data_IF_210392632591
#
_entry.id   IF_210392632591
#
_cell.length_a   1.000
_cell.length_b   1.000
_cell.length_c   1.000
_cell.angle_alpha   90.00
_cell.angle_beta   90.00
_cell.angle_gamma   90.00
#
_symmetry.space_group_name_H-M   'P 1'
#
loop_
_entity.id
_entity.type
_entity.pdbx_description
1 polymer ?
#
# COMPACT_ATOMS: atom_id res chain seq x y z
N UNK A 1 22.68 -24.70 5.16
CA UNK A 1 21.86 -24.98 5.20
C UNK A 1 21.21 -24.84 3.48
N UNK A 2 20.26 -25.67 3.44
CA UNK A 2 19.55 -25.74 2.43
C UNK A 2 18.42 -24.40 2.45
N UNK A 3 18.78 -23.48 1.16
CA UNK A 3 17.90 -22.79 1.05
C UNK A 3 16.26 -23.16 0.73
N UNK A 4 15.87 -23.25 1.01
CA UNK A 4 14.05 -23.53 0.59
C UNK A 4 13.52 -22.57 -0.71
N UNK A 5 13.15 -22.84 -1.64
CA UNK A 5 12.02 -22.53 -2.39
C UNK A 5 11.53 -21.57 -1.79
N UNK A 6 10.80 -20.48 -2.05
CA UNK A 6 9.72 -19.90 -1.63
C UNK A 6 8.68 -19.79 -2.68
N UNK A 7 7.60 -20.23 -1.86
CA UNK A 7 5.84 -20.36 -2.75
C UNK A 7 5.46 -19.06 -2.55
N UNK A 8 4.74 -18.86 -3.69
CA UNK A 8 4.35 -17.56 -4.24
C UNK A 8 3.04 -17.83 -4.84
N UNK A 9 1.65 -17.41 -3.94
CA UNK A 9 0.58 -17.99 -4.17
C UNK A 9 -0.41 -16.77 -4.56
N UNK A 10 -1.16 -17.17 -5.75
CA UNK A 10 -2.17 -16.07 -6.56
C UNK A 10 -3.16 -16.61 -6.90
N UNK A 11 -4.28 -16.17 -7.51
CA UNK A 11 -5.42 -16.18 -7.60
C UNK A 11 -5.83 -17.87 -8.24
N UNK A 12 -4.96 -18.08 -9.20
CA UNK A 12 -5.17 -19.49 -10.43
C UNK A 12 -4.22 -20.84 -9.29
N UNK A 13 -3.52 -20.59 -8.35
CA UNK A 13 -2.61 -21.38 -8.08
C UNK A 13 -1.37 -20.60 -7.72
N UNK A 14 0.04 -21.85 -7.69
CA UNK A 14 1.03 -21.56 -7.10
C UNK A 14 2.27 -22.17 -7.60
N UNK A 15 2.80 -20.56 -7.32
CA UNK A 15 4.29 -21.27 -7.70
C UNK A 15 5.30 -21.16 -7.30
N UNK A 16 6.55 -21.98 -7.52
CA UNK A 16 7.98 -22.56 -6.73
C UNK A 16 9.01 -21.35 -7.00
N UNK A 17 9.45 -19.86 -6.32
CA UNK A 17 10.39 -19.27 -7.04
C UNK A 17 11.70 -19.68 -6.97
N UNK A 18 12.42 -19.01 -8.43
CA UNK A 18 14.04 -19.61 -8.01
C UNK A 18 14.63 -19.18 -6.81
N UNK A 19 15.71 -19.99 -6.43
CA UNK A 19 16.66 -19.11 -5.40
C UNK A 19 16.88 -17.93 -5.79
N UNK A 20 16.80 -16.75 -4.86
CA UNK A 20 17.24 -15.47 -5.05
C UNK A 20 16.09 -14.62 -5.29
N UNK A 21 14.97 -14.85 -5.86
CA UNK A 21 13.67 -14.31 -6.06
C UNK A 21 12.87 -13.64 -4.67
N UNK A 22 12.50 -12.63 -5.10
CA UNK A 22 11.51 -11.99 -3.37
C UNK A 22 10.35 -11.64 -4.48
N UNK A 23 9.19 -12.45 -3.54
CA UNK A 23 7.86 -12.18 -3.97
C UNK A 23 7.36 -10.61 -4.07
N UNK A 24 7.19 -9.88 -5.28
CA UNK A 24 7.22 -8.13 -4.70
C UNK A 24 5.75 -8.66 -5.50
N UNK A 25 4.83 -9.41 -5.34
CA UNK A 25 3.48 -9.25 -5.68
C UNK A 25 2.82 -7.89 -5.57
N UNK A 26 1.87 -6.86 -6.25
CA UNK A 26 1.00 -5.77 -6.40
C UNK A 26 -0.25 -6.29 -6.67
N UNK A 27 -1.08 -5.95 -6.20
CA UNK A 27 -2.90 -6.51 -6.31
C UNK A 27 -3.42 -4.98 -7.21
N UNK A 28 -3.79 -5.13 -8.01
CA UNK A 28 -4.19 -3.88 -8.48
C UNK A 28 -6.08 -4.14 -9.23
N UNK A 29 -7.00 -2.89 -8.51
CA UNK A 29 -7.99 -3.33 -8.50
C UNK A 29 -8.33 -1.85 -9.32
N UNK A 30 -9.25 -2.02 -10.41
CA UNK A 30 -9.92 -0.81 -11.07
C UNK A 30 -11.22 -1.06 -11.43
N UNK A 31 -12.02 -0.25 -12.00
CA UNK A 31 -13.56 -0.28 -12.42
C UNK A 31 -12.85 -0.16 -14.24
N UNK A 32 -13.82 -0.93 -15.01
CA UNK A 32 -12.96 -0.66 -16.59
C UNK A 32 -13.59 0.63 -16.77
N UNK A 33 -14.99 0.86 -16.78
CA UNK A 33 -15.79 1.94 -17.39
C UNK A 33 -15.28 3.10 -16.48
N UNK A 34 -15.10 3.23 -15.54
CA UNK A 34 -14.49 5.03 -15.07
C UNK A 34 -12.63 5.13 -15.00
N UNK A 35 -12.01 3.94 -14.81
CA UNK A 35 -10.73 3.99 -14.57
C UNK A 35 -10.08 4.66 -12.90
N UNK A 36 -11.07 5.54 -12.27
CA UNK A 36 -10.54 6.17 -11.01
C UNK A 36 -11.54 6.09 -10.40
N UNK A 37 -10.96 5.69 -8.89
CA UNK A 37 -10.31 5.67 -8.36
C UNK A 37 -9.63 4.30 -8.38
N UNK A 38 -8.28 3.72 -8.92
CA UNK A 38 -7.82 2.65 -8.62
C UNK A 38 -7.42 2.25 -7.04
N UNK A 39 -7.39 0.93 -7.08
CA UNK A 39 -6.42 0.60 -5.59
C UNK A 39 -5.77 -0.26 -5.97
N UNK A 40 -4.61 -0.60 -5.06
CA UNK A 40 -3.50 -1.42 -4.72
C UNK A 40 -3.04 -1.30 -3.97
N UNK A 41 -2.23 -2.95 -3.09
CA UNK A 41 -2.34 -3.78 -2.24
C UNK A 41 -0.74 -3.93 -2.79
N UNK A 42 0.39 -3.49 -2.17
CA UNK A 42 1.53 -3.87 -2.37
C UNK A 42 2.42 -4.23 -0.91
N UNK A 43 3.52 -4.90 -0.93
CA UNK A 43 4.24 -5.51 0.30
C UNK A 43 5.27 -4.94 0.39
N UNK A 44 6.19 -4.49 1.59
CA UNK A 44 7.55 -4.10 1.52
C UNK A 44 7.87 -4.93 3.05
N UNK A 45 9.22 -4.05 3.53
CA UNK A 45 10.00 -5.32 4.63
C UNK A 45 10.64 -4.01 5.16
N UNK A 46 10.45 -3.72 6.54
CA UNK A 46 10.84 -2.62 7.33
C UNK A 46 12.44 -2.88 8.01
N UNK A 47 13.40 -2.29 8.27
CA UNK A 47 14.87 -2.43 8.42
C UNK A 47 14.55 -2.50 9.64
N UNK A 48 15.58 -3.47 9.91
CA UNK A 48 15.70 -4.21 11.52
C UNK A 48 15.99 -3.16 12.36
N UNK A 49 15.09 -2.91 13.63
CA UNK A 49 14.84 -2.23 14.56
C UNK A 49 14.08 -1.02 14.16
N UNK A 50 13.09 -0.94 13.00
CA UNK A 50 12.52 0.05 12.63
C UNK A 50 11.05 0.35 13.06
N UNK A 51 10.71 1.10 13.58
CA UNK A 51 9.31 1.23 13.76
C UNK A 51 7.85 1.56 12.41
N UNK A 52 6.90 1.14 12.65
CA UNK A 52 6.15 1.41 11.94
C UNK A 52 6.64 3.18 10.93
N UNK A 53 6.35 4.16 12.50
CA UNK A 53 6.44 5.30 12.33
C UNK A 53 7.92 5.70 11.32
N UNK A 54 8.67 5.18 11.83
CA UNK A 54 10.34 5.67 11.35
C UNK A 54 9.69 4.82 9.93
N UNK A 55 9.61 3.84 9.21
CA UNK A 55 9.45 3.27 8.25
C UNK A 55 8.45 4.23 7.25
N UNK A 56 7.61 4.83 7.91
CA UNK A 56 6.65 5.25 6.97
C UNK A 56 7.37 6.95 6.79
N UNK A 57 7.89 7.42 7.25
CA UNK A 57 9.03 9.10 7.59
C UNK A 57 9.82 8.28 6.16
N UNK A 58 10.45 7.13 6.34
CA UNK A 58 11.96 6.84 5.66
C UNK A 58 11.10 6.97 4.24
N UNK A 59 9.92 6.25 3.78
CA UNK A 59 9.29 6.44 2.59
C UNK A 59 9.05 8.07 2.15
N UNK A 60 8.08 8.46 2.97
CA UNK A 60 7.80 9.75 2.58
C UNK A 60 9.17 10.66 2.25
N UNK A 61 9.94 10.47 3.36
CA UNK A 61 11.20 11.21 2.57
C UNK A 61 11.74 10.77 1.05
N UNK A 62 11.80 9.27 0.79
CA UNK A 62 11.86 8.94 -0.79
C UNK A 62 11.03 9.22 -1.57
N UNK A 63 9.75 9.46 -1.37
CA UNK A 63 8.73 9.95 -2.03
C UNK A 63 8.73 11.89 -2.55
N UNK A 64 9.63 12.55 -1.25
CA UNK A 64 9.55 13.87 -1.82
C UNK A 64 10.77 13.73 -2.80
N UNK A 65 11.90 12.94 -2.42
CA UNK A 65 12.85 12.90 -3.35
C UNK A 65 12.58 12.84 -4.90
N UNK A 66 11.62 11.89 -5.22
CA UNK A 66 11.73 10.94 -6.34
C UNK A 66 10.58 10.72 -6.99
N UNK A 67 9.35 12.13 -6.46
CA UNK A 67 8.58 12.31 -6.68
C UNK A 67 8.16 13.59 -7.13
N UNK A 68 8.43 14.09 -8.19
CA UNK A 68 7.42 15.42 -8.89
C UNK A 68 6.84 16.42 -8.10
N UNK A 69 6.64 17.24 -7.87
CA UNK A 69 5.72 18.01 -6.88
C UNK A 69 4.61 17.61 -5.97
N UNK A 70 5.40 16.74 -5.33
CA UNK A 70 5.57 15.79 -4.31
C UNK A 70 4.56 16.66 -2.93
N UNK A 71 3.47 16.77 -2.43
CA UNK A 71 2.52 17.92 -1.47
C UNK A 71 1.93 17.09 -0.48
N UNK A 72 2.14 16.80 0.75
CA UNK A 72 1.55 15.59 1.13
C UNK A 72 0.67 16.50 2.04
N UNK A 73 -0.72 16.07 2.35
CA UNK A 73 -1.84 17.30 2.33
C UNK A 73 -2.61 16.61 4.28
N UNK A 74 -2.05 15.25 4.45
CA UNK A 74 -1.72 14.43 5.78
C UNK A 74 -1.34 13.28 6.00
N UNK A 75 -1.06 12.78 7.21
CA UNK A 75 -0.88 11.97 8.14
C UNK A 75 -1.89 11.54 9.40
N UNK A 76 -2.69 10.51 9.46
CA UNK A 76 -3.60 9.93 10.97
C UNK A 76 -2.98 8.65 10.80
N UNK A 77 -3.53 8.51 11.87
CA UNK A 77 -3.86 6.82 12.45
C UNK A 77 -5.23 6.62 11.56
N UNK A 78 -4.66 5.13 11.40
CA UNK A 78 -5.90 4.57 10.21
C UNK A 78 -6.29 3.02 10.46
N UNK A 79 -7.27 2.36 10.95
CA UNK A 79 -7.65 1.00 11.40
C UNK A 79 -7.90 0.39 10.03
N UNK A 80 -7.32 -1.09 10.07
CA UNK A 80 -7.56 -2.44 9.29
C UNK A 80 -8.37 -3.12 9.76
N UNK A 81 -9.22 -3.58 8.93
CA UNK A 81 -10.24 -4.62 9.18
C UNK A 81 -11.68 -4.01 10.38
N UNK A 82 -11.93 -4.51 11.13
CA UNK A 82 -12.57 -3.86 12.45
C UNK A 82 -11.78 -4.09 13.97
N UNK A 83 -10.69 -2.98 13.51
CA UNK A 83 -9.81 -2.43 14.60
C UNK A 83 -8.97 -3.87 14.78
N UNK A 84 -8.79 -4.89 13.69
CA UNK A 84 -7.86 -5.89 13.79
C UNK A 84 -6.28 -5.09 13.76
N UNK A 85 -5.84 -4.33 13.21
CA UNK A 85 -4.59 -4.04 13.37
C UNK A 85 -4.47 -2.03 13.36
N UNK A 86 -4.04 -1.09 13.80
CA UNK A 86 -4.06 -0.03 13.75
C UNK A 86 -2.32 0.36 12.87
N UNK A 87 -2.50 1.45 11.97
CA UNK A 87 -1.27 1.31 10.68
C UNK A 87 -1.44 3.58 10.74
N UNK A 88 -0.64 4.05 9.81
CA UNK A 88 -0.70 5.17 9.57
C UNK A 88 -1.39 5.42 7.98
N UNK A 89 -1.72 6.24 7.82
CA UNK A 89 -2.67 6.58 6.73
C UNK A 89 -1.83 8.51 6.20
N UNK A 90 -1.73 8.09 4.75
CA UNK A 90 -0.78 9.73 4.78
C UNK A 90 -1.68 9.54 3.16
N UNK A 91 -1.94 11.08 3.18
CA UNK A 91 -2.61 11.73 2.22
C UNK A 91 -1.49 13.17 1.62
N UNK A 92 -1.61 12.49 0.09
CA UNK A 92 -0.63 13.47 -0.64
C UNK A 92 -1.13 13.40 -2.12
N UNK A 93 -0.44 14.45 -2.67
CA UNK A 93 -0.44 14.91 -4.29
C UNK A 93 1.05 14.70 -5.26
N UNK A 94 0.80 14.48 -6.28
CA UNK A 94 2.23 14.64 -7.05
C UNK A 94 2.12 14.33 -8.29
N UNK A 95 3.06 15.05 -9.31
CA UNK A 95 3.10 14.81 -10.88
C UNK A 95 3.70 13.09 -11.30
N UNK A 96 2.88 13.07 -12.20
CA UNK A 96 3.89 11.96 -13.06
C UNK A 96 3.26 11.97 -14.39
N UNK A 97 4.64 12.62 -15.07
CA UNK A 97 4.53 13.05 -16.32
C UNK A 97 3.92 14.23 -16.59
N UNK A 98 3.62 15.17 -15.70
CA UNK A 98 2.77 16.74 -15.91
C UNK A 98 1.38 16.30 -15.51
N UNK A 99 0.92 15.27 -14.88
CA UNK A 99 -0.38 15.05 -14.31
C UNK A 99 -0.50 14.68 -13.42
N UNK A 100 -1.56 15.37 -12.50
CA UNK A 100 -1.81 15.29 -11.43
C UNK A 100 -1.98 14.07 -10.97
N UNK A 101 -1.38 13.03 -9.71
CA UNK A 101 -1.96 12.05 -9.08
C UNK A 101 -2.21 12.44 -7.30
N UNK A 102 -3.62 12.22 -7.31
CA UNK A 102 -3.97 12.35 -5.82
C UNK A 102 -3.93 10.65 -5.35
N UNK A 103 -3.36 10.72 -3.91
CA UNK A 103 -3.77 9.43 -3.08
C UNK A 103 -3.85 9.63 -1.76
N UNK A 104 -4.27 8.16 -1.00
CA UNK A 104 -4.08 8.19 0.11
C UNK A 104 -3.79 6.56 0.17
N UNK A 105 -2.31 6.34 1.08
CA UNK A 105 -1.77 5.60 1.72
C UNK A 105 -1.87 5.13 2.89
N UNK A 106 -2.67 3.86 3.19
CA UNK A 106 -2.93 2.93 4.12
C UNK A 106 -1.74 1.78 4.48
N UNK A 107 -0.53 2.20 5.57
CA UNK A 107 0.52 1.52 6.00
C UNK A 107 0.22 0.75 7.09
N UNK A 108 0.10 -1.04 7.40
CA UNK A 108 0.27 -1.77 8.40
C UNK A 108 1.25 -2.68 8.71
N UNK A 109 1.33 -2.77 9.39
CA UNK A 109 2.92 -3.66 10.25
C UNK A 109 1.94 -5.30 10.07
N UNK A 110 2.21 -5.98 9.91
CA UNK A 110 0.93 -6.77 9.86
C UNK A 110 1.81 -8.12 10.82
N UNK A 111 2.88 -8.16 10.75
CA UNK A 111 3.66 -8.77 11.77
C UNK A 111 5.44 -9.30 11.42
N UNK A 112 5.83 -9.49 12.24
CA UNK A 112 7.34 -9.29 12.21
C UNK A 112 8.09 -7.52 11.79
N UNK A 113 8.71 -7.86 10.64
CA UNK A 113 9.11 -6.72 9.64
C UNK A 113 8.29 -6.88 8.40
N UNK A 114 7.29 -7.52 8.35
CA UNK A 114 6.11 -7.50 7.17
C UNK A 114 5.38 -6.10 7.27
N UNK A 115 5.55 -5.40 5.78
CA UNK A 115 4.57 -4.26 5.77
C UNK A 115 3.58 -4.30 4.73
N UNK A 116 2.31 -4.01 4.66
CA UNK A 116 1.29 -4.27 3.82
C UNK A 116 0.65 -2.69 3.48
N UNK A 117 0.57 -2.39 2.37
CA UNK A 117 0.19 -0.93 1.86
C UNK A 117 -0.92 -1.14 1.29
N UNK A 118 -2.12 -0.75 1.18
CA UNK A 118 -3.18 0.43 0.60
C UNK A 118 -2.91 1.14 -0.06
N UNK A 119 -3.41 1.57 -1.27
CA UNK A 119 -3.43 2.81 -1.83
C UNK A 119 -4.23 3.01 -2.54
N UNK A 120 -4.74 4.18 -2.41
CA UNK A 120 -6.13 4.47 -3.55
C UNK A 120 -5.54 6.23 -4.19
N UNK A 121 -5.83 5.47 -5.79
CA UNK A 121 -4.85 6.53 -6.66
C UNK A 121 -5.72 7.13 -7.54
N UNK A 122 -6.18 8.41 -8.06
CA UNK A 122 -6.78 9.21 -8.94
C UNK A 122 -6.24 10.18 -9.46
N UNK A 123 -6.82 10.32 -10.54
CA UNK A 123 -5.96 11.54 -11.68
C UNK A 123 -6.80 12.89 -11.48
N UNK A 124 -7.77 12.93 -10.47
CA UNK A 124 -8.69 13.91 -10.03
C UNK A 124 -9.23 13.84 -8.46
N UNK A 125 -8.85 15.21 -8.14
CA UNK A 125 -9.35 15.40 -6.17
C UNK A 125 -10.22 14.47 -6.05
N UNK A 126 -9.31 13.33 -4.87
CA UNK A 126 -10.34 12.80 -4.05
C UNK A 126 -11.70 13.40 -3.28
N UNK A 127 -12.86 12.89 -3.94
CA UNK A 127 -13.80 13.57 -2.98
C UNK A 127 -14.52 12.62 -1.51
N UNK A 128 -15.74 13.25 -1.42
CA UNK A 128 -15.78 12.30 0.23
C UNK A 128 -15.89 10.88 -0.06
N UNK A 129 -16.80 10.44 -1.14
CA UNK A 129 -17.10 8.90 -1.30
C UNK A 129 -16.51 8.61 -2.06
N UNK A 130 -15.04 9.03 -2.60
CA UNK A 130 -13.93 8.46 -2.80
C UNK A 130 -13.42 7.54 -1.19
N UNK A 131 -12.71 9.05 -0.26
CA UNK A 131 -12.45 8.30 1.35
C UNK A 131 -13.40 7.24 1.73
N UNK A 132 -14.72 7.30 1.33
CA UNK A 132 -15.54 6.75 1.81
C UNK A 132 -15.75 5.27 1.64
N UNK A 133 -14.72 4.96 0.27
CA UNK A 133 -14.67 3.73 -0.71
C UNK A 133 -13.42 3.20 0.10
N UNK A 134 -12.50 4.18 0.07
CA UNK A 134 -11.07 3.32 0.75
C UNK A 134 -11.58 3.51 2.23
N UNK A 135 -12.37 3.65 2.75
CA UNK A 135 -12.49 3.28 4.21
C UNK A 135 -13.39 1.99 4.10
N UNK A 136 -14.21 1.78 3.58
CA UNK A 136 -14.87 0.71 3.20
C UNK A 136 -14.03 -0.64 2.76
N UNK A 137 -13.26 -0.47 2.08
CA UNK A 137 -12.34 -1.37 1.45
C UNK A 137 -10.95 -1.91 2.78
N UNK A 138 -10.87 -0.79 3.49
CA UNK A 138 -9.73 -1.18 4.66
C UNK A 138 -10.55 -2.10 5.89
N UNK A 139 -11.94 -1.19 5.84
CA UNK A 139 -12.45 -2.06 6.94
C UNK A 139 -12.88 -3.99 6.61
N UNK A 140 -12.94 -3.85 5.27
CA UNK A 140 -13.45 -5.17 4.96
C UNK A 140 -12.37 -6.52 4.99
N UNK A 141 -11.32 -6.18 5.51
CA UNK A 141 -10.02 -7.00 4.88
C UNK A 141 -10.36 -7.90 6.56
N UNK A 142 -9.88 -8.97 6.33
CA UNK A 142 -9.74 -10.17 7.31
C UNK A 142 -8.36 -11.14 6.70
N UNK A 143 -8.09 -11.45 7.97
CA UNK A 143 -7.03 -12.48 7.58
C UNK A 143 -7.17 -13.78 7.06
N UNK A 144 -6.78 -14.56 6.75
CA UNK A 144 -6.52 -16.31 6.21
C UNK A 144 -6.93 -16.82 7.87
N UNK A 145 -7.66 -17.56 7.94
CA UNK A 145 -7.77 -18.32 9.12
C UNK A 145 -7.14 -19.66 8.70
#
# INVERSE_FOLDING_TARGET
MSEKSSLSLFAEGVVSLPDGYQDRTVNVYTRPSYGTPAFNISRDTMDTGETLPAYVDRQLALMQKHLSGWNQSGRSTVMLGDGLLQGEQVNASYRREGKPVWQQQAVFNTRDSHILVFTMSSSEVLKDSDNKLFSELLRSFRFHN
#
